data_IF_747148921987
#
_entry.id   IF_747148921987
#
_cell.length_a   1.000
_cell.length_b   1.000
_cell.length_c   1.000
_cell.angle_alpha   90.00
_cell.angle_beta   90.00
_cell.angle_gamma   90.00
#
_symmetry.space_group_name_H-M   'P 1'
#
loop_
_entity.id
_entity.type
_entity.pdbx_description
1 polymer ?
#
# COMPACT_ATOMS: atom_id res chain seq x y z
N UNK A 1 -21.28 8.92 -6.75
CA UNK A 1 -19.58 8.19 -6.23
C UNK A 1 -20.26 6.76 -6.22
N UNK A 2 -21.00 5.99 -5.59
CA UNK A 2 -21.04 4.58 -5.34
C UNK A 2 -20.98 3.56 -6.67
N UNK A 3 -21.42 4.21 -7.92
CA UNK A 3 -21.57 3.61 -9.25
C UNK A 3 -20.19 3.66 -9.76
N UNK A 4 -19.23 5.01 -9.46
CA UNK A 4 -18.09 4.94 -10.01
C UNK A 4 -16.91 4.02 -8.98
N UNK A 5 -17.03 3.78 -7.53
CA UNK A 5 -16.58 2.97 -7.26
C UNK A 5 -16.59 1.76 -7.59
N UNK A 6 -17.87 1.10 -7.66
CA UNK A 6 -18.17 -0.56 -8.16
C UNK A 6 -17.47 -0.62 -9.30
N UNK A 7 -17.61 0.66 -10.19
CA UNK A 7 -17.02 0.43 -11.52
C UNK A 7 -15.13 0.01 -11.10
N UNK A 8 -14.56 0.80 -10.16
CA UNK A 8 -13.25 0.84 -10.38
C UNK A 8 -12.86 -0.68 -9.93
N UNK A 9 -14.02 -1.25 -8.89
CA UNK A 9 -13.82 -2.58 -8.29
C UNK A 9 -13.47 -3.68 -9.24
N UNK A 10 -14.23 -3.69 -10.45
CA UNK A 10 -14.79 -4.26 -11.76
C UNK A 10 -13.98 -4.14 -12.65
N UNK A 11 -13.53 -2.95 -12.78
CA UNK A 11 -12.30 -2.81 -13.85
C UNK A 11 -10.78 -3.91 -13.77
N UNK A 12 -10.39 -4.12 -14.74
CA UNK A 12 -8.86 -4.54 -14.99
C UNK A 12 -7.71 -3.80 -13.59
N UNK A 13 -7.34 -4.33 -12.91
CA UNK A 13 -6.48 -3.75 -11.72
C UNK A 13 -5.03 -2.72 -12.83
N UNK A 14 -4.86 -3.60 -13.60
CA UNK A 14 -3.98 -2.94 -14.67
C UNK A 14 -4.56 -2.27 -15.07
N UNK A 15 -5.21 -1.99 -15.60
CA UNK A 15 -6.39 -0.12 -15.87
C UNK A 15 -6.36 0.79 -15.39
N UNK A 16 -6.42 1.01 -13.77
CA UNK A 16 -6.90 1.03 -12.56
C UNK A 16 -6.51 2.98 -13.21
N UNK A 17 -5.79 3.11 -12.75
CA UNK A 17 -4.85 4.71 -13.43
C UNK A 17 -5.77 5.31 -14.76
N UNK A 18 -6.06 4.78 -15.94
CA UNK A 18 -6.83 4.85 -17.00
C UNK A 18 -8.52 5.01 -17.00
N UNK A 19 -8.53 3.88 -15.92
CA UNK A 19 -10.04 4.02 -15.90
C UNK A 19 -10.36 5.41 -15.08
N UNK A 20 -9.56 5.91 -13.56
CA UNK A 20 -9.55 6.57 -13.22
C UNK A 20 -9.22 8.25 -13.95
N UNK A 21 -8.58 8.12 -14.43
CA UNK A 21 -8.63 9.50 -15.80
C UNK A 21 -9.60 9.89 -16.26
N UNK A 22 -10.29 8.80 -16.84
CA UNK A 22 -11.90 8.69 -17.64
C UNK A 22 -13.00 9.37 -16.87
N UNK A 23 -12.51 8.99 -15.81
CA UNK A 23 -13.98 9.24 -14.66
C UNK A 23 -13.57 10.45 -14.11
N UNK A 24 -12.46 10.78 -13.75
CA UNK A 24 -12.36 12.36 -13.79
C UNK A 24 -12.45 13.60 -14.71
N UNK A 25 -12.01 12.88 -16.16
CA UNK A 25 -12.68 13.52 -17.01
C UNK A 25 -14.57 13.77 -17.29
N UNK A 26 -15.28 12.86 -16.62
CA UNK A 26 -16.44 12.36 -16.80
C UNK A 26 -17.60 13.00 -15.65
N UNK A 27 -16.86 13.36 -14.09
CA UNK A 27 -17.36 13.54 -13.00
C UNK A 27 -16.12 14.36 -12.10
N UNK A 28 -15.98 15.25 -12.80
CA UNK A 28 -14.80 16.93 -12.69
C UNK A 28 -14.91 17.03 -10.97
N UNK A 29 -16.63 17.60 -10.38
CA UNK A 29 -17.01 17.99 -9.62
C UNK A 29 -16.91 16.92 -8.56
N UNK A 30 -16.53 15.72 -8.64
CA UNK A 30 -16.53 14.37 -7.65
C UNK A 30 -14.94 14.27 -7.44
N UNK A 31 -14.15 14.83 -8.37
CA UNK A 31 -12.77 14.52 -8.21
C UNK A 31 -12.03 13.94 -7.27
N UNK A 32 -12.13 14.74 -5.94
CA UNK A 32 -11.21 14.69 -4.64
C UNK A 32 -11.59 13.39 -4.02
N UNK A 33 -12.96 13.05 -3.97
CA UNK A 33 -13.72 12.35 -3.14
C UNK A 33 -12.79 10.77 -4.09
N UNK A 34 -12.94 10.97 -5.61
CA UNK A 34 -12.75 9.82 -6.35
C UNK A 34 -10.83 9.67 -5.91
N UNK A 35 -10.12 10.41 -5.89
CA UNK A 35 -8.50 10.40 -5.64
C UNK A 35 -8.06 10.08 -4.18
N UNK A 36 -9.07 10.37 -3.31
CA UNK A 36 -8.87 10.10 -1.99
C UNK A 36 -9.44 8.18 -1.54
N UNK A 37 -10.21 8.11 -2.85
CA UNK A 37 -11.44 6.91 -2.26
C UNK A 37 -10.16 5.58 -2.87
N UNK A 38 -9.58 5.65 -3.93
CA UNK A 38 -9.22 4.52 -4.83
C UNK A 38 -8.19 4.79 -4.79
N UNK A 39 -7.15 3.45 -4.46
CA UNK A 39 -6.07 3.01 -4.39
C UNK A 39 -5.65 3.10 -5.88
N UNK A 40 -4.16 3.50 -6.06
CA UNK A 40 -3.58 3.26 -7.21
C UNK A 40 -2.45 2.88 -6.61
N UNK A 41 -1.30 2.03 -7.98
CA UNK A 41 0.03 1.89 -7.73
C UNK A 41 0.65 2.53 -7.21
N UNK A 42 1.67 2.53 -5.90
CA UNK A 42 2.43 3.23 -5.38
C UNK A 42 3.70 3.67 -6.43
N UNK A 43 3.69 5.23 -6.13
CA UNK A 43 5.13 5.71 -6.84
C UNK A 43 5.98 6.10 -6.27
N UNK A 44 6.93 6.39 -7.07
CA UNK A 44 7.98 6.45 -5.99
C UNK A 44 8.86 7.75 -6.30
N UNK A 45 10.00 8.19 -5.41
CA UNK A 45 11.08 9.03 -5.84
C UNK A 45 11.80 9.21 -5.43
N UNK A 46 13.17 10.16 -5.28
CA UNK A 46 14.28 10.02 -4.73
C UNK A 46 14.32 11.40 -3.98
N UNK A 47 14.58 11.37 -3.10
CA UNK A 47 15.36 12.66 -2.42
C UNK A 47 16.66 12.97 -2.82
N UNK A 48 16.62 14.07 -3.53
CA UNK A 48 18.01 14.86 -4.11
C UNK A 48 19.45 15.43 -3.17
N UNK A 49 18.99 15.24 -1.61
CA UNK A 49 19.74 15.11 -0.51
C UNK A 49 20.21 14.48 0.23
N UNK A 50 19.62 13.09 0.52
CA UNK A 50 20.24 12.02 1.06
C UNK A 50 20.02 10.11 0.23
N UNK A 51 19.90 10.81 -1.12
CA UNK A 51 20.04 9.83 -2.20
C UNK A 51 19.20 8.59 -2.14
N UNK A 52 18.11 8.83 -1.37
CA UNK A 52 17.37 7.45 -0.73
C UNK A 52 16.06 7.56 -1.46
N UNK A 53 15.35 6.57 -1.71
CA UNK A 53 13.78 6.58 -2.49
C UNK A 53 12.93 6.84 -1.54
N UNK A 54 11.64 6.99 -1.67
CA UNK A 54 10.46 7.01 -0.91
C UNK A 54 9.70 6.80 -1.70
N UNK A 55 8.36 6.46 -1.10
CA UNK A 55 6.63 6.17 -1.49
C UNK A 55 6.37 7.66 -2.00
N UNK A 56 5.55 8.11 -2.74
CA UNK A 56 4.22 8.96 -2.89
C UNK A 56 2.99 8.60 -2.63
N UNK A 57 2.55 9.00 -1.26
CA UNK A 57 0.77 8.63 -1.06
C UNK A 57 0.15 9.96 -1.06
N UNK A 58 -1.08 10.41 -0.32
CA UNK A 58 -1.82 11.11 -0.11
C UNK A 58 -0.92 11.91 0.99
N UNK A 59 -0.68 11.10 1.86
CA UNK A 59 -0.51 11.83 3.44
C UNK A 59 0.93 12.48 3.28
N UNK A 60 1.62 12.43 2.52
CA UNK A 60 3.26 12.98 2.38
C UNK A 60 2.82 14.35 1.09
N UNK A 61 1.81 14.09 0.49
CA UNK A 61 1.29 15.29 -0.52
C UNK A 61 0.62 16.69 0.01
N UNK A 62 1.37 17.54 -0.26
CA UNK A 62 0.89 18.94 -0.36
C UNK A 62 0.52 19.72 -1.36
N UNK A 63 -0.64 20.27 -1.67
CA UNK A 63 -0.50 20.59 -3.32
C UNK A 63 0.06 19.57 -4.80
N UNK A 64 0.96 19.83 -5.07
CA UNK A 64 1.38 18.99 -6.18
C UNK A 64 3.29 18.32 -5.89
N UNK A 65 2.99 18.70 -4.47
CA UNK A 65 4.34 18.64 -3.78
C UNK A 65 4.34 17.37 -3.11
N UNK A 66 5.46 16.41 -2.78
CA UNK A 66 6.01 15.05 -1.75
C UNK A 66 6.87 15.64 -0.95
N UNK A 67 7.01 15.33 0.30
CA UNK A 67 7.60 15.19 1.20
C UNK A 67 8.51 14.06 1.68
N UNK A 68 9.56 13.96 1.72
CA UNK A 68 10.51 13.16 1.68
C UNK A 68 10.51 12.88 3.01
N UNK A 69 10.92 11.53 3.77
CA UNK A 69 10.56 11.09 5.32
C UNK A 69 12.19 11.08 5.83
N UNK A 70 13.02 11.25 4.78
CA UNK A 70 14.36 11.51 4.83
C UNK A 70 14.96 12.96 5.28
N UNK A 71 15.05 13.49 4.10
CA UNK A 71 15.23 15.11 4.61
C UNK A 71 13.95 16.33 4.80
N UNK A 72 12.99 15.69 4.77
CA UNK A 72 11.95 16.17 5.69
C UNK A 72 11.36 18.15 4.92
N UNK A 73 11.73 17.42 3.39
CA UNK A 73 11.52 18.59 2.67
C UNK A 73 10.74 18.04 1.42
N UNK A 74 9.53 19.22 0.55
CA UNK A 74 9.17 18.78 -0.31
C UNK A 74 9.60 19.11 -1.70
N UNK A 75 9.35 18.19 -2.70
CA UNK A 75 9.75 18.16 -4.41
C UNK A 75 8.78 18.20 -4.97
N UNK A 76 8.62 19.28 -5.83
CA UNK A 76 8.80 20.66 -5.65
C UNK A 76 9.35 21.11 -4.29
N UNK A 77 9.76 22.08 -4.27
CA UNK A 77 10.03 22.89 -2.78
C UNK A 77 8.66 24.11 -2.77
N UNK A 78 8.13 23.82 -1.81
CA UNK A 78 6.96 24.47 -1.14
C UNK A 78 7.83 25.19 -0.03
N UNK A 79 7.31 26.39 0.37
CA UNK A 79 7.49 27.41 1.52
C UNK A 79 6.53 27.40 2.41
N UNK A 80 4.94 27.19 2.32
CA UNK A 80 4.56 26.86 3.31
C UNK A 80 3.77 25.59 3.54
N UNK A 81 4.50 24.25 3.38
CA UNK A 81 4.29 23.48 2.94
C UNK A 81 4.22 22.82 4.67
N UNK A 82 2.60 22.03 5.04
CA UNK A 82 2.55 22.02 6.36
C UNK A 82 3.88 20.22 6.55
N UNK A 83 3.76 20.35 8.15
CA UNK A 83 5.35 19.57 8.59
C UNK A 83 4.71 19.35 10.11
N UNK A 84 4.91 17.71 10.18
CA UNK A 84 4.54 17.28 11.17
C UNK A 84 5.68 18.11 12.27
N UNK A 85 5.40 18.31 14.01
CA UNK A 85 5.45 18.64 14.89
C UNK A 85 7.04 17.82 14.91
N UNK A 86 7.89 18.56 15.95
CA UNK A 86 9.05 18.02 16.22
C UNK A 86 9.22 16.58 17.41
N UNK A 87 8.11 16.39 17.57
CA UNK A 87 7.94 14.95 18.24
C UNK A 87 7.44 14.06 17.37
N UNK A 88 6.39 14.37 16.74
CA UNK A 88 6.10 13.48 15.90
C UNK A 88 7.24 13.14 14.71
N UNK A 89 8.15 14.24 14.40
CA UNK A 89 9.11 13.90 13.28
C UNK A 89 10.15 12.94 13.65
N UNK A 90 10.61 12.99 15.25
CA UNK A 90 11.74 12.08 16.26
C UNK A 90 11.04 10.85 15.55
N UNK A 91 9.82 10.50 15.92
CA UNK A 91 8.51 8.81 16.13
C UNK A 91 8.93 8.57 14.68
N UNK A 92 8.97 9.74 13.54
CA UNK A 92 9.01 9.34 12.43
C UNK A 92 10.12 8.70 11.40
N UNK A 93 11.08 9.49 11.82
CA UNK A 93 12.88 9.04 11.68
C UNK A 93 12.93 7.69 12.22
N UNK A 94 12.78 7.54 13.27
CA UNK A 94 12.31 6.49 14.23
C UNK A 94 11.80 4.94 13.58
N UNK A 95 10.46 5.06 13.28
CA UNK A 95 10.11 4.54 12.53
C UNK A 95 10.29 4.27 11.30
N UNK A 96 11.11 4.80 10.24
CA UNK A 96 11.76 4.71 9.14
C UNK A 96 12.66 4.02 9.15
N UNK A 97 13.57 4.11 10.72
CA UNK A 97 14.48 2.97 10.37
C UNK A 97 14.22 1.94 10.88
N UNK A 98 13.26 1.45 12.11
CA UNK A 98 12.67 0.14 12.21
C UNK A 98 11.98 -0.48 11.29
N UNK A 99 11.09 -0.04 10.39
CA UNK A 99 10.73 -0.72 9.18
C UNK A 99 10.98 -0.93 8.04
N UNK A 100 12.21 -0.08 7.84
CA UNK A 100 13.39 -0.54 6.84
C UNK A 100 13.82 -1.84 7.09
N UNK A 101 14.59 -1.97 8.23
CA UNK A 101 14.66 -3.56 8.67
C UNK A 101 13.66 -4.67 8.39
N UNK A 102 12.42 -4.32 8.86
CA UNK A 102 11.29 -5.39 8.98
C UNK A 102 10.72 -5.32 7.00
N UNK A 103 10.89 -4.65 6.32
CA UNK A 103 11.15 -4.47 4.71
C UNK A 103 12.32 -5.20 4.39
N UNK A 104 12.98 -4.89 5.04
CA UNK A 104 14.39 -6.10 4.56
C UNK A 104 14.51 -7.65 5.09
N UNK A 105 13.54 -7.68 6.11
CA UNK A 105 14.17 -9.23 6.80
C UNK A 105 13.08 -9.68 5.98
N UNK A 106 11.66 -9.07 5.35
CA UNK A 106 10.04 -9.80 5.32
C UNK A 106 9.85 -9.84 3.85
N UNK A 107 11.08 -8.83 2.90
CA UNK A 107 10.93 -8.87 1.85
C UNK A 107 12.06 -8.90 1.26
N UNK A 108 12.98 -9.04 1.51
CA UNK A 108 14.72 -8.66 0.96
C UNK A 108 14.69 -7.69 0.32
N UNK A 109 14.42 -6.42 0.54
CA UNK A 109 14.46 -5.36 -0.36
C UNK A 109 13.41 -4.64 -0.63
N UNK A 110 13.07 -3.53 -1.75
CA UNK A 110 12.22 -3.37 -2.02
C UNK A 110 12.62 -1.84 -1.17
N UNK A 111 11.29 -0.55 -1.18
CA UNK A 111 11.62 0.53 -0.31
C UNK A 111 10.12 0.46 0.53
N UNK A 112 10.47 1.55 1.13
CA UNK A 112 9.62 1.51 2.75
C UNK A 112 9.27 3.02 2.96
N UNK A 113 8.43 3.65 3.61
CA UNK A 113 8.20 4.42 3.64
C UNK A 113 7.34 4.89 5.09
N UNK A 114 7.44 5.98 6.12
CA UNK A 114 6.59 5.80 7.04
C UNK A 114 6.65 7.40 7.28
N UNK A 115 5.03 7.75 7.79
CA UNK A 115 5.07 9.33 7.83
C UNK A 115 3.78 9.03 8.98
N UNK A 116 4.28 10.25 9.37
CA UNK A 116 3.72 10.02 10.68
C UNK A 116 3.02 12.04 10.80
N UNK A 117 1.54 12.27 11.05
CA UNK A 117 0.77 13.35 11.77
C UNK A 117 0.25 13.13 12.81
N UNK A 118 0.00 14.24 13.36
CA UNK A 118 -0.66 14.57 14.71
C UNK A 118 -2.16 14.54 14.38
N UNK A 119 -3.02 13.45 15.08
CA UNK A 119 -4.67 13.74 15.00
C UNK A 119 -5.36 14.59 15.94
N UNK A 120 -5.49 15.78 15.08
CA UNK A 120 -5.79 16.54 16.11
C UNK A 120 -7.68 16.59 16.96
N UNK A 121 -8.10 15.66 16.30
CA UNK A 121 -10.05 15.58 16.61
C UNK A 121 -9.45 14.33 17.58
N UNK A 122 -9.09 13.72 17.34
CA UNK A 122 -8.95 12.31 18.62
C UNK A 122 -7.37 12.05 19.71
N UNK A 123 -6.51 13.21 19.71
CA UNK A 123 -5.95 13.24 20.80
C UNK A 123 -4.59 12.16 20.34
N UNK A 124 -4.20 12.07 18.94
CA UNK A 124 -3.33 10.71 18.79
C UNK A 124 -2.48 11.25 17.93
N UNK A 125 -1.95 10.02 17.09
CA UNK A 125 -1.05 10.46 15.47
C UNK A 125 -1.96 9.12 15.04
N UNK A 126 -1.59 9.80 13.61
CA UNK A 126 -1.91 8.69 12.38
C UNK A 126 -0.48 8.41 11.68
N UNK A 127 -0.18 6.66 11.68
CA UNK A 127 1.06 6.70 10.87
C UNK A 127 0.94 6.31 9.94
N UNK A 128 1.06 6.45 8.81
CA UNK A 128 1.23 5.73 7.40
C UNK A 128 2.18 4.62 6.96
N UNK A 129 2.27 3.60 7.06
CA UNK A 129 3.28 2.93 6.42
C UNK A 129 3.17 2.22 5.33
N UNK A 130 4.21 2.59 4.69
CA UNK A 130 4.06 1.81 3.10
C UNK A 130 5.32 0.95 2.47
N UNK A 131 4.89 -0.42 2.16
CA UNK A 131 6.21 -0.98 1.17
C UNK A 131 5.97 -1.10 -0.36
N UNK A 132 6.65 -0.78 -1.21
CA UNK A 132 6.14 -1.18 -2.63
C UNK A 132 7.51 -2.23 -2.78
N UNK A 133 7.57 -3.70 -3.61
CA UNK A 133 8.73 -4.54 -3.93
C UNK A 133 8.07 -4.86 -5.16
N UNK A 134 8.57 -4.54 -6.76
CA UNK A 134 8.30 -4.78 -7.55
C UNK A 134 9.67 -6.31 -7.71
N UNK A 135 9.04 -7.40 -8.16
CA UNK A 135 9.92 -8.49 -8.46
C UNK A 135 9.97 -8.94 -9.94
N UNK A 136 11.08 -9.26 -10.23
CA UNK A 136 11.03 -9.83 -11.47
C UNK A 136 11.15 -12.15 -11.27
N UNK A 137 10.64 -12.77 -12.28
CA UNK A 137 10.15 -14.15 -11.73
C UNK A 137 11.79 -14.41 -12.14
N UNK A 138 12.56 -15.07 -11.48
CA UNK A 138 13.65 -15.94 -12.21
C UNK A 138 13.33 -16.93 -12.61
N UNK A 139 12.18 -17.86 -11.91
CA UNK A 139 11.76 -19.24 -12.47
C UNK A 139 10.12 -19.46 -12.94
N UNK A 140 9.80 -20.13 -13.82
CA UNK A 140 8.09 -20.60 -14.58
C UNK A 140 7.76 -19.08 -15.31
N UNK A 141 6.58 -19.43 -15.63
CA UNK A 141 5.97 -18.14 -16.44
C UNK A 141 5.57 -16.97 -15.94
N UNK A 142 5.74 -16.61 -14.65
CA UNK A 142 5.70 -15.26 -13.68
C UNK A 142 6.89 -14.60 -14.13
N UNK A 143 6.95 -13.57 -14.75
CA UNK A 143 7.93 -12.60 -15.60
C UNK A 143 7.89 -11.62 -14.62
N UNK A 144 6.80 -10.63 -14.24
CA UNK A 144 7.00 -9.49 -13.46
C UNK A 144 5.56 -9.80 -12.36
N UNK A 145 6.22 -9.36 -11.30
CA UNK A 145 5.17 -9.20 -10.09
C UNK A 145 5.22 -7.39 -9.21
N UNK A 146 4.26 -7.13 -8.52
CA UNK A 146 4.39 -6.16 -7.73
C UNK A 146 3.60 -6.17 -6.67
N UNK A 147 4.25 -5.69 -5.44
CA UNK A 147 3.64 -5.86 -4.06
C UNK A 147 3.46 -4.46 -3.91
N UNK A 148 2.88 -4.18 -3.40
CA UNK A 148 2.38 -2.52 -2.60
C UNK A 148 1.34 -2.79 -1.95
N UNK A 149 1.81 -2.35 -0.59
CA UNK A 149 1.36 -2.10 0.88
C UNK A 149 1.06 -0.87 1.33
N UNK A 150 -0.01 -0.84 2.25
CA UNK A 150 -0.51 0.54 2.75
C UNK A 150 -1.15 0.61 3.88
N UNK A 151 -0.27 0.59 4.77
CA UNK A 151 -1.19 0.76 6.44
C UNK A 151 -1.31 1.90 7.13
N UNK A 152 -2.69 2.45 6.93
CA UNK A 152 -2.93 3.72 7.72
C UNK A 152 -3.04 2.89 9.23
N UNK A 153 -2.45 3.86 10.05
CA UNK A 153 -2.74 3.25 11.86
C UNK A 153 -2.93 4.42 12.67
N UNK A 154 -4.33 4.81 12.91
CA UNK A 154 -4.44 5.80 14.15
C UNK A 154 -4.07 4.99 15.38
N UNK A 155 -3.36 6.24 16.09
CA UNK A 155 -3.04 5.50 17.55
C UNK A 155 -3.28 6.44 18.33
N UNK A 156 -3.55 6.37 19.53
CA UNK A 156 -4.17 7.26 20.78
C UNK A 156 -2.56 7.80 21.66
N UNK A 157 -2.43 8.81 22.86
CA UNK A 157 -1.05 9.00 22.73
C UNK A 157 -1.00 8.49 24.47
N UNK A 158 -2.86 8.22 24.93
CA UNK A 158 -2.88 7.75 26.21
C UNK A 158 -2.76 6.35 26.35
N UNK A 159 -2.51 5.70 25.20
CA UNK A 159 -2.10 3.88 25.23
C UNK A 159 -0.65 3.72 26.66
N UNK A 160 -0.91 3.38 27.64
CA UNK A 160 0.24 2.89 29.06
C UNK A 160 1.40 2.04 28.06
N UNK A 161 2.23 2.63 27.74
CA UNK A 161 3.75 2.62 27.11
C UNK A 161 4.68 1.73 27.63
N UNK A 162 4.02 0.20 28.08
CA UNK A 162 4.71 -0.73 28.59
C UNK A 162 6.11 -1.19 27.73
N UNK A 163 5.78 -1.01 26.13
CA UNK A 163 6.43 -1.76 25.56
C UNK A 163 7.14 -0.08 23.92
N UNK A 164 6.66 0.75 23.90
CA UNK A 164 6.69 1.76 23.17
C UNK A 164 5.30 1.97 22.01
N UNK A 165 5.11 3.05 21.47
CA UNK A 165 4.06 3.20 20.38
C UNK A 165 4.85 2.33 19.21
N UNK A 166 5.84 2.15 18.94
CA UNK A 166 6.73 1.62 17.77
C UNK A 166 5.93 0.30 18.05
N UNK A 167 6.47 -0.30 18.91
CA UNK A 167 6.25 -2.13 19.03
C UNK A 167 5.10 -2.17 19.13
N UNK A 168 4.15 -1.76 19.21
CA UNK A 168 2.35 -1.82 19.13
C UNK A 168 2.37 -1.75 17.69
N UNK A 169 2.80 -0.90 17.19
CA UNK A 169 2.68 -0.28 15.66
C UNK A 169 3.05 -1.52 14.98
N UNK A 170 4.46 -2.00 14.75
CA UNK A 170 5.25 -3.17 14.52
C UNK A 170 4.31 -4.32 14.63
N UNK A 171 4.25 -5.02 15.51
CA UNK A 171 3.03 -6.47 15.96
C UNK A 171 1.71 -6.07 15.07
N UNK A 172 1.01 -4.70 14.84
CA UNK A 172 -0.15 -4.71 14.30
C UNK A 172 0.22 -5.05 13.07
N UNK A 173 0.98 -4.58 12.62
CA UNK A 173 1.18 -4.32 10.82
C UNK A 173 1.72 -6.09 10.57
N UNK A 174 2.41 -6.50 11.79
CA UNK A 174 3.22 -7.82 11.09
C UNK A 174 1.84 -8.80 11.20
N UNK A 175 0.77 -8.75 12.13
CA UNK A 175 -0.32 -9.78 12.24
C UNK A 175 -1.05 -9.59 10.93
N UNK A 176 -1.41 -8.30 10.29
CA UNK A 176 -2.06 -7.67 9.76
C UNK A 176 -1.59 -8.36 8.47
N UNK A 177 -0.50 -8.10 7.90
CA UNK A 177 0.47 -8.44 6.74
C UNK A 177 0.57 -9.65 6.80
N UNK A 178 0.59 -10.85 7.91
CA UNK A 178 0.23 -12.05 7.79
C UNK A 178 -1.04 -12.60 7.76
N UNK A 179 -2.09 -11.70 7.95
CA UNK A 179 -3.12 -12.34 7.71
C UNK A 179 -3.67 -12.19 5.78
N UNK A 180 -3.44 -10.83 5.22
CA UNK A 180 -3.51 -10.62 4.20
C UNK A 180 -2.62 -11.59 3.25
N UNK A 181 -1.46 -11.97 3.21
CA UNK A 181 -0.70 -12.41 2.70
C UNK A 181 -1.35 -14.18 2.42
N UNK A 182 -1.99 -14.53 3.52
CA UNK A 182 -2.57 -15.75 3.45
C UNK A 182 -3.90 -15.89 2.48
N UNK A 183 -4.22 -14.73 2.87
CA UNK A 183 -5.82 -14.46 2.07
C UNK A 183 -5.56 -14.22 0.47
N UNK A 184 -4.73 -13.76 0.58
CA UNK A 184 -4.43 -13.35 -1.52
C UNK A 184 -3.89 -14.77 -1.57
N UNK A 185 -3.04 -15.71 -0.98
CA UNK A 185 -2.96 -17.50 -1.29
C UNK A 185 -3.89 -17.57 -2.01
N UNK A 186 -4.79 -18.20 -0.89
CA UNK A 186 -6.10 -18.61 -1.24
C UNK A 186 -6.92 -18.18 -2.56
N UNK A 187 -7.34 -16.70 -2.46
CA UNK A 187 -7.56 -16.51 -3.93
C UNK A 187 -7.10 -16.16 -4.99
N UNK A 188 -5.52 -16.15 -5.21
CA UNK A 188 -4.98 -16.10 -6.25
C UNK A 188 -4.44 -17.65 -6.90
N UNK A 189 -4.70 -18.54 -5.74
CA UNK A 189 -3.49 -19.39 -6.52
C UNK A 189 -4.69 -20.38 -6.15
N UNK A 190 -5.61 -20.82 -5.15
CA UNK A 190 -6.45 -21.50 -4.65
C UNK A 190 -7.97 -21.17 -5.72
N UNK A 191 -8.70 -20.43 -5.23
CA UNK A 191 -10.03 -20.14 -6.39
C UNK A 191 -9.68 -19.51 -7.61
N UNK A 192 -9.33 -19.18 -8.00
CA UNK A 192 -9.30 -19.01 -9.45
C UNK A 192 -8.71 -20.36 -10.45
N UNK A 193 -7.80 -20.95 -9.41
CA UNK A 193 -7.00 -22.37 -10.28
C UNK A 193 -8.65 -22.99 -10.03
N UNK A 194 -9.34 -22.83 -9.05
CA UNK A 194 -10.77 -24.14 -9.16
C UNK A 194 -11.47 -23.73 -10.00
N UNK A 195 -12.04 -22.23 -9.98
CA UNK A 195 -12.97 -21.83 -11.43
C UNK A 195 -12.15 -22.53 -12.56
N UNK A 196 -10.95 -22.03 -13.21
CA UNK A 196 -10.30 -22.45 -14.15
C UNK A 196 -10.64 -24.00 -14.28
N UNK A 197 -10.06 -24.67 -13.54
CA UNK A 197 -10.49 -26.31 -13.16
C UNK A 197 -12.18 -26.77 -13.59
N UNK A 198 -12.70 -25.93 -13.03
CA UNK A 198 -14.23 -25.88 -13.10
C UNK A 198 -14.53 -25.83 -14.70
N UNK A 199 -14.31 -24.23 -15.26
CA UNK A 199 -14.89 -24.17 -16.65
C UNK A 199 -13.75 -25.42 -17.61
N UNK A 200 -12.89 -25.48 -17.61
CA UNK A 200 -12.11 -26.67 -18.16
C UNK A 200 -11.21 -27.66 -17.53
N UNK A 201 -12.12 -28.72 -17.10
CA UNK A 201 -11.73 -29.91 -16.33
C UNK A 201 -9.85 -30.34 -17.00
N UNK A 202 -8.96 -30.68 -16.30
CA UNK A 202 -7.69 -31.21 -17.24
C UNK A 202 -8.82 -32.87 -17.36
N UNK A 203 -7.53 -33.23 -18.80
CA UNK A 203 -8.12 -34.71 -19.56
C UNK A 203 -7.95 -35.70 -18.80
N UNK A 204 -6.98 -35.75 -17.40
CA UNK A 204 -6.69 -36.72 -16.24
C UNK A 204 -8.55 -37.10 -15.74
N UNK A 205 -8.82 -35.64 -15.52
CA UNK A 205 -10.60 -35.87 -14.48
C UNK A 205 -11.49 -36.89 -15.50
N UNK A 206 -11.17 -36.11 -16.82
CA UNK A 206 -12.50 -36.64 -17.67
C UNK A 206 -12.23 -37.99 -17.75
N UNK A 207 -11.13 -38.57 -18.02
CA UNK A 207 -10.76 -39.97 -17.90
C UNK A 207 -11.27 -40.92 -16.59
N UNK A 208 -11.52 -40.57 -15.77
CA UNK A 208 -12.37 -41.37 -14.71
C UNK A 208 -13.80 -41.17 -14.24
N UNK A 209 -14.47 -40.82 -15.75
CA UNK A 209 -15.94 -41.30 -15.60
C UNK A 209 -16.32 -42.44 -16.45
N UNK A 210 -16.83 -43.01 -15.54
CA UNK A 210 -16.64 -44.47 -16.16
C UNK A 210 -17.67 -44.47 -17.25
N UNK A 211 -18.30 -45.23 -17.92
CA UNK A 211 -18.93 -45.59 -19.19
C UNK A 211 -20.57 -45.82 -18.55
N UNK A 212 -21.14 -44.90 -18.98
CA UNK A 212 -22.50 -45.06 -18.49
C UNK A 212 -22.90 -46.56 -19.24
N UNK A 213 -23.69 -47.06 -18.02
CA UNK A 213 -24.05 -48.65 -18.34
C UNK A 213 -25.62 -48.38 -18.61
#
# INVERSE_FOLDING_TARGET
>A
MEAAMDLMRRMPPASAETALNALLSLLPDHSLDLLSQVDLPLQVCMDKENLKEYILCEYNRDADSYRSPWSNKYDPPLEDGTVPSEEMRNLEIEANEVFSDYRDQYYEGGISSVYVWEDEDNGGFIACFLIKKDGKGTRGYMQIGSWDAIHVIQMSMTLAVADGHLVNMGKMIEEMEGKLRNSLDQVYFGKTREMVCTLRPPPEVLNMRLPDS
#
